data_IF_801356673348
#
_entry.id   IF_801356673348
#
_cell.length_a   1.000
_cell.length_b   1.000
_cell.length_c   1.000
_cell.angle_alpha   90.00
_cell.angle_beta   90.00
_cell.angle_gamma   90.00
#
_symmetry.space_group_name_H-M   'P 1'
#
loop_
_entity.id
_entity.type
_entity.pdbx_description
1 polymer ?
#
# COMPACT_ATOMS: atom_id res chain seq x y z
N UNK A 1 -33.16 29.04 -2.79
CA UNK A 1 -32.01 28.24 -1.80
C UNK A 1 -32.30 26.65 -2.26
N UNK A 2 -31.52 26.47 -2.78
CA UNK A 2 -31.54 24.77 -2.76
C UNK A 2 -31.28 24.22 -1.44
N UNK A 3 -31.80 23.51 -0.83
CA UNK A 3 -32.09 22.63 0.38
C UNK A 3 -31.33 21.35 0.25
N UNK A 4 -29.98 21.27 0.23
CA UNK A 4 -29.55 20.19 0.18
C UNK A 4 -29.95 18.62 1.11
N UNK A 5 -31.07 18.17 0.54
CA UNK A 5 -31.72 17.31 1.19
C UNK A 5 -30.62 15.67 1.55
N UNK A 6 -29.87 16.12 0.96
CA UNK A 6 -28.92 14.89 1.17
C UNK A 6 -28.11 15.10 2.84
N UNK A 7 -28.05 16.37 3.21
CA UNK A 7 -27.47 16.85 4.59
C UNK A 7 -28.29 16.16 5.87
N UNK A 8 -29.67 16.76 5.14
CA UNK A 8 -30.58 16.23 6.29
C UNK A 8 -31.31 14.79 6.38
N UNK A 9 -31.02 13.84 5.25
CA UNK A 9 -30.61 12.92 5.79
C UNK A 9 -30.22 11.86 6.59
N UNK A 10 -28.44 12.40 6.05
CA UNK A 10 -27.87 11.86 7.17
C UNK A 10 -27.71 12.22 8.41
N UNK A 11 -28.55 13.35 8.82
CA UNK A 11 -28.60 14.29 10.50
C UNK A 11 -29.82 13.24 10.59
N UNK A 12 -30.67 12.42 9.79
CA UNK A 12 -31.88 11.59 10.10
C UNK A 12 -31.03 10.28 10.91
N UNK A 13 -30.54 9.87 9.71
CA UNK A 13 -29.51 8.33 10.14
C UNK A 13 -29.06 8.07 10.91
N UNK A 14 -28.29 8.71 12.51
CA UNK A 14 -28.17 8.85 13.43
C UNK A 14 -26.90 7.05 13.60
N UNK A 15 -26.39 7.45 12.11
CA UNK A 15 -25.47 6.10 11.95
C UNK A 15 -24.02 7.52 12.26
N UNK A 16 -23.31 6.60 13.48
CA UNK A 16 -22.00 7.77 13.51
C UNK A 16 -21.39 7.00 12.32
N UNK A 17 -21.21 7.95 12.30
CA UNK A 17 -19.98 8.31 11.19
C UNK A 17 -19.04 8.13 12.75
N UNK A 18 -18.29 6.23 12.08
CA UNK A 18 -17.49 5.70 13.34
C UNK A 18 -16.42 6.88 12.92
N UNK A 19 -15.93 7.85 13.73
CA UNK A 19 -14.83 8.57 13.75
C UNK A 19 -13.94 7.34 13.33
N UNK A 20 -13.35 7.53 12.44
CA UNK A 20 -12.01 6.72 11.65
C UNK A 20 -10.98 7.58 12.32
N UNK A 21 -11.05 7.79 13.53
CA UNK A 21 -9.31 7.94 14.16
C UNK A 21 -8.35 7.97 12.63
N UNK A 22 -8.11 8.92 12.57
CA UNK A 22 -7.30 8.67 11.47
C UNK A 22 -5.84 8.22 11.59
N UNK A 23 -6.14 6.46 11.38
CA UNK A 23 -4.94 5.64 11.39
C UNK A 23 -4.31 6.31 10.08
N UNK A 24 -2.89 6.54 10.17
CA UNK A 24 -1.99 7.19 9.30
C UNK A 24 -2.56 6.39 7.70
N UNK A 25 -2.94 6.93 6.87
CA UNK A 25 -3.21 6.27 6.04
C UNK A 25 -2.11 5.38 4.97
N UNK A 26 -2.14 4.01 5.23
CA UNK A 26 -1.13 3.55 5.12
C UNK A 26 -0.46 3.40 3.73
N UNK A 27 -1.53 4.33 2.64
CA UNK A 27 -0.89 4.88 1.09
C UNK A 27 0.56 5.95 1.69
N UNK A 28 -0.31 6.83 2.34
CA UNK A 28 0.62 7.79 2.79
C UNK A 28 2.32 7.76 3.63
N UNK A 29 2.56 6.83 4.38
CA UNK A 29 3.30 6.23 4.93
C UNK A 29 3.90 5.57 3.92
N UNK A 30 3.59 4.80 2.70
CA UNK A 30 4.33 4.03 1.90
C UNK A 30 4.93 5.21 1.07
N UNK A 31 3.97 6.25 0.50
CA UNK A 31 4.79 7.20 -0.62
C UNK A 31 5.56 7.86 0.03
N UNK A 32 5.68 8.04 1.62
CA UNK A 32 6.79 8.84 2.08
C UNK A 32 7.50 8.04 2.14
N UNK A 33 8.27 6.98 2.86
CA UNK A 33 9.45 6.02 2.22
C UNK A 33 9.43 6.05 1.03
N UNK A 34 8.78 5.38 -0.01
CA UNK A 34 8.76 5.42 -1.47
C UNK A 34 10.30 6.76 -1.65
N UNK A 35 9.81 8.15 -1.18
CA UNK A 35 10.04 9.18 -1.73
C UNK A 35 11.66 9.51 -0.62
N UNK A 36 11.61 8.82 0.58
CA UNK A 36 12.85 8.35 1.33
C UNK A 36 13.44 8.25 0.41
N UNK A 37 13.22 6.68 0.14
CA UNK A 37 14.11 5.53 -0.65
C UNK A 37 14.86 6.23 -1.79
N UNK A 38 13.78 6.99 -2.84
CA UNK A 38 14.79 7.98 -3.90
C UNK A 38 15.22 8.74 -3.35
N UNK A 39 15.20 10.20 -2.43
CA UNK A 39 16.36 10.60 -1.79
C UNK A 39 17.49 9.98 -1.60
N UNK A 40 17.72 9.19 -1.25
CA UNK A 40 18.57 8.35 -0.31
C UNK A 40 19.18 7.70 -1.86
N UNK A 41 18.43 7.20 -2.77
CA UNK A 41 19.25 6.27 -3.78
C UNK A 41 20.11 7.74 -4.66
N UNK A 42 19.29 8.98 -4.89
CA UNK A 42 20.12 10.25 -5.50
C UNK A 42 21.52 10.52 -4.31
N UNK A 43 21.19 10.84 -3.33
CA UNK A 43 22.15 11.04 -2.51
C UNK A 43 23.54 10.25 -2.44
N UNK A 44 22.85 8.58 -2.65
CA UNK A 44 24.15 7.63 -3.09
C UNK A 44 24.92 8.02 -4.23
N UNK A 45 24.15 8.31 -5.04
CA UNK A 45 24.52 8.58 -6.86
C UNK A 45 25.62 9.49 -6.72
N UNK A 46 25.06 10.50 -6.12
CA UNK A 46 26.79 11.72 -5.97
C UNK A 46 27.55 10.93 -5.19
N UNK A 47 27.53 10.21 -3.60
CA UNK A 47 28.50 9.89 -3.12
C UNK A 47 29.39 9.04 -4.09
N UNK A 48 28.92 7.90 -4.70
CA UNK A 48 29.62 7.23 -5.25
C UNK A 48 30.43 8.21 -7.32
N UNK A 49 29.40 9.09 -7.47
CA UNK A 49 30.36 9.71 -8.40
C UNK A 49 31.50 10.80 -7.68
N UNK A 50 31.31 11.30 -6.60
CA UNK A 50 32.30 11.74 -5.77
C UNK A 50 33.48 10.86 -5.09
N UNK A 51 33.26 9.71 -5.20
CA UNK A 51 34.34 8.21 -4.92
C UNK A 51 34.96 8.26 -5.93
N UNK A 52 34.30 8.36 -7.23
CA UNK A 52 35.23 7.90 -8.73
C UNK A 52 35.85 9.18 -8.98
N UNK A 53 36.17 10.20 -8.24
CA UNK A 53 37.07 12.10 -8.69
C UNK A 53 38.17 11.65 -7.70
N UNK A 54 39.13 11.63 -8.02
CA UNK A 54 40.77 11.35 -7.71
C UNK A 54 40.72 12.83 -6.70
N UNK A 55 41.12 12.09 -5.00
CA UNK A 55 41.00 13.04 -3.74
C UNK A 55 42.30 12.30 -2.84
N UNK A 56 42.67 13.17 -2.11
CA UNK A 56 43.50 13.04 -1.40
C UNK A 56 43.36 12.34 0.01
N UNK A 57 41.82 12.76 -0.16
CA UNK A 57 40.95 12.47 1.42
C UNK A 57 40.81 10.63 1.55
N UNK A 58 41.24 10.05 2.51
CA UNK A 58 40.89 8.37 2.79
C UNK A 58 39.93 7.76 2.32
N UNK A 59 40.54 7.35 1.24
CA UNK A 59 39.14 6.23 -0.15
C UNK A 59 38.90 5.35 0.84
N UNK A 60 39.00 4.96 2.17
CA UNK A 60 38.74 3.78 3.13
C UNK A 60 37.47 4.40 4.12
N UNK A 61 37.06 5.46 4.47
CA UNK A 61 36.22 6.09 5.08
C UNK A 61 35.01 6.56 4.35
N UNK A 62 35.53 7.09 3.18
CA UNK A 62 34.33 7.07 1.76
C UNK A 62 33.68 6.03 1.58
N UNK A 63 34.24 5.22 1.35
CA UNK A 63 33.82 3.81 1.06
C UNK A 63 32.96 3.01 2.22
N UNK A 64 33.15 3.32 3.83
CA UNK A 64 32.32 2.62 4.30
C UNK A 64 30.91 3.46 4.42
N UNK A 65 31.42 4.93 4.66
CA UNK A 65 29.78 5.81 4.06
C UNK A 65 28.72 5.38 3.08
N UNK A 66 29.88 5.29 2.14
CA UNK A 66 28.85 4.70 1.07
C UNK A 66 28.20 3.13 1.49
N UNK A 67 28.93 2.38 1.95
CA UNK A 67 28.25 1.18 2.57
C UNK A 67 27.43 0.87 3.62
N UNK A 68 27.50 2.47 4.34
CA UNK A 68 26.43 2.50 5.21
C UNK A 68 24.94 3.37 4.73
N UNK A 69 24.96 3.96 3.36
CA UNK A 69 24.14 4.20 3.09
C UNK A 69 23.52 3.52 2.01
N UNK A 70 23.92 2.47 1.54
CA UNK A 70 23.53 0.98 1.07
C UNK A 70 22.77 0.23 1.41
N UNK A 71 23.21 -0.07 2.51
CA UNK A 71 22.68 -0.80 4.21
C UNK A 71 21.42 0.03 4.30
N UNK A 72 20.77 1.12 4.80
CA UNK A 72 19.97 2.13 5.03
C UNK A 72 19.05 2.06 3.42
N UNK A 73 19.11 2.26 2.40
CA UNK A 73 18.65 2.05 1.78
C UNK A 73 17.82 0.58 1.47
N UNK A 74 18.57 -0.53 1.28
CA UNK A 74 18.09 -2.07 1.58
C UNK A 74 17.09 -2.25 2.75
N UNK A 75 17.43 -1.25 4.18
CA UNK A 75 16.48 -1.34 4.89
C UNK A 75 15.35 -0.60 4.88
N UNK A 76 15.35 0.35 3.91
CA UNK A 76 14.15 1.02 3.54
C UNK A 76 13.44 0.35 2.48
N UNK A 77 13.87 -0.22 1.51
CA UNK A 77 13.42 -1.11 0.79
C UNK A 77 12.32 -2.19 1.62
N UNK A 78 13.35 -3.07 2.14
CA UNK A 78 12.48 -4.11 3.26
C UNK A 78 11.43 -3.41 3.68
N UNK A 79 11.67 -2.39 4.39
CA UNK A 79 10.38 -1.33 5.32
C UNK A 79 9.02 -1.70 4.31
N UNK A 80 9.45 -0.92 2.94
CA UNK A 80 8.28 -0.82 1.67
C UNK A 80 7.79 -1.92 1.01
N UNK A 81 8.45 -3.67 1.47
CA UNK A 81 7.62 -4.61 1.33
C UNK A 81 7.08 -5.32 2.74
N UNK A 82 7.98 -5.04 3.68
CA UNK A 82 7.22 -5.05 4.75
C UNK A 82 5.09 -4.44 5.19
N UNK A 83 5.42 -3.31 4.37
CA UNK A 83 3.99 -2.36 4.18
C UNK A 83 3.24 -3.20 2.66
N UNK A 84 3.73 -3.48 1.88
CA UNK A 84 2.66 -4.36 1.01
C UNK A 84 1.73 -5.52 1.33
N UNK A 85 2.41 -6.06 2.33
CA UNK A 85 2.11 -7.11 3.51
C UNK A 85 1.13 -6.73 4.27
N UNK A 86 1.48 -5.58 5.38
CA UNK A 86 0.11 -4.89 5.59
C UNK A 86 -1.00 -4.44 4.69
N UNK A 87 -0.74 -3.78 3.76
CA UNK A 87 -2.01 -3.96 2.60
C UNK A 87 -2.74 -4.99 2.24
N UNK A 88 -1.77 -6.07 1.82
CA UNK A 88 -2.78 -7.47 1.51
C UNK A 88 -3.73 -7.90 3.02
N UNK A 89 -3.28 -7.50 4.56
CA UNK A 89 -4.47 -7.66 5.63
C UNK A 89 -5.16 -6.82 6.23
N UNK A 90 -5.35 -5.70 4.79
CA UNK A 90 -6.40 -4.53 5.44
C UNK A 90 -7.80 -4.91 4.50
N UNK A 91 -8.87 -4.84 5.76
CA UNK A 91 -10.43 -4.84 4.79
C UNK A 91 -10.66 -3.64 4.37
N UNK A 92 -10.30 -3.73 2.92
CA UNK A 92 -10.05 -3.39 1.51
C UNK A 92 -10.92 -4.09 0.35
N UNK A 93 -12.06 -3.34 0.20
CA UNK A 93 -12.20 -4.14 -1.60
C UNK A 93 -11.10 -5.09 -2.40
N UNK A 94 -11.09 -5.92 -2.75
CA UNK A 94 -9.99 -6.62 -3.49
C UNK A 94 -9.30 -5.44 -4.81
N UNK A 95 -10.49 -4.84 -5.31
CA UNK A 95 -10.05 -4.33 -6.46
C UNK A 95 -9.45 -3.13 -5.73
N UNK A 96 -9.21 -2.10 -5.00
CA UNK A 96 -8.93 -1.41 -4.38
C UNK A 96 -7.99 -1.73 -3.94
N UNK A 97 -7.60 -2.49 -3.05
CA UNK A 97 -6.06 -3.14 -2.63
C UNK A 97 -5.69 -3.53 -3.84
N UNK A 98 -6.16 -4.66 -4.83
CA UNK A 98 -4.92 -4.89 -5.72
C UNK A 98 -4.57 -3.33 -6.58
N UNK A 99 -5.45 -2.47 -6.68
CA UNK A 99 -5.20 -1.22 -7.07
C UNK A 99 -3.87 -0.36 -6.54
N UNK A 100 -4.26 0.30 -5.20
CA UNK A 100 -3.12 0.53 -4.44
C UNK A 100 -1.98 -0.17 -4.64
N UNK A 101 -1.99 -1.79 -4.29
CA UNK A 101 -0.17 -2.22 -4.66
C UNK A 101 0.02 -2.17 -5.66
N UNK A 102 -0.77 -2.11 -6.61
CA UNK A 102 -0.40 -2.03 -7.83
C UNK A 102 0.36 -0.46 -8.48
N UNK A 103 -0.08 0.07 -7.69
CA UNK A 103 0.61 1.50 -8.00
C UNK A 103 1.64 2.02 -7.31
N UNK A 104 1.90 1.45 -5.90
CA UNK A 104 2.83 1.51 -5.30
C UNK A 104 3.94 1.10 -5.62
N UNK A 105 3.91 -0.94 -5.98
CA UNK A 105 4.99 -1.61 -6.71
C UNK A 105 5.10 -1.30 -8.07
N UNK A 106 4.60 -0.44 -8.87
CA UNK A 106 4.99 0.53 -9.99
C UNK A 106 5.84 1.19 -9.55
N UNK A 107 5.76 2.50 -8.79
CA UNK A 107 6.42 3.34 -8.51
C UNK A 107 8.23 2.90 -7.70
N UNK A 108 7.79 1.61 -6.95
CA UNK A 108 9.18 1.25 -6.10
C UNK A 108 9.65 0.75 -7.32
N UNK A 109 9.18 -0.80 -8.15
CA UNK A 109 10.22 -0.90 -9.39
C UNK A 109 10.80 0.02 -10.47
N UNK A 110 10.08 1.42 -10.72
CA UNK A 110 10.72 2.83 -11.16
C UNK A 110 12.17 3.07 -10.07
N UNK A 111 12.27 2.94 -8.88
CA UNK A 111 13.24 3.51 -7.65
C UNK A 111 14.24 2.38 -7.66
N UNK A 112 14.02 0.85 -8.03
CA UNK A 112 14.52 -0.03 -8.44
C UNK A 112 15.38 -0.44 -9.79
N UNK A 113 14.73 -0.16 -10.41
CA UNK A 113 15.81 0.08 -11.92
C UNK A 113 16.11 1.45 -11.72
N UNK A 114 16.09 2.62 -11.06
CA UNK A 114 17.06 3.80 -11.09
C UNK A 114 18.11 3.21 -10.32
N UNK A 115 17.88 2.74 -9.21
CA UNK A 115 19.08 2.48 -7.81
C UNK A 115 20.29 1.66 -8.72
N UNK A 116 19.29 0.49 -9.83
CA UNK A 116 20.36 -0.74 -10.37
C UNK A 116 20.75 -0.03 -11.47
N UNK A 117 21.00 0.83 -12.26
CA UNK A 117 21.28 1.53 -13.32
C UNK A 117 22.70 2.16 -12.37
N UNK A 118 22.13 3.19 -11.58
CA UNK A 118 23.56 3.60 -11.11
C UNK A 118 24.14 2.73 -10.31
N UNK A 119 24.18 1.99 -9.88
CA UNK A 119 25.39 0.62 -9.53
C UNK A 119 26.05 0.10 -10.83
N UNK A 120 25.06 -0.52 -11.87
CA UNK A 120 25.84 -0.32 -13.01
C UNK A 120 26.79 0.30 -13.90
N UNK A 121 26.13 1.76 -13.81
CA UNK A 121 27.08 2.82 -14.29
C UNK A 121 28.54 2.96 -13.35
N UNK A 122 28.13 2.55 -12.15
CA UNK A 122 29.25 2.82 -11.12
C UNK A 122 30.46 1.44 -11.39
N UNK A 123 29.90 0.21 -11.80
CA UNK A 123 30.38 -0.58 -11.78
C UNK A 123 31.63 -0.63 -12.93
N UNK A 124 30.93 0.10 -14.26
CA UNK A 124 31.52 0.21 -15.59
C UNK A 124 32.61 1.15 -14.90
N UNK A 125 32.60 2.21 -14.46
CA UNK A 125 33.45 3.43 -13.97
C UNK A 125 34.65 2.89 -13.18
N UNK A 126 34.39 1.85 -12.63
CA UNK A 126 35.21 0.95 -11.39
C UNK A 126 36.06 0.34 -12.37
N UNK A 127 35.08 -0.83 -13.10
CA UNK A 127 36.45 -1.47 -13.94
C UNK A 127 37.10 -0.49 -15.28
N UNK A 128 36.88 0.42 -16.02
CA UNK A 128 37.28 1.07 -16.70
C UNK A 128 38.57 2.05 -16.06
N UNK A 129 38.84 2.77 -14.35
CA UNK A 129 39.66 2.24 -14.15
C UNK A 129 40.73 1.79 -13.81
N UNK A 130 40.18 0.37 -13.69
CA UNK A 130 41.37 -0.42 -13.04
C UNK A 130 41.84 -1.30 -14.06
N UNK A 131 40.91 -1.22 -15.70
CA UNK A 131 41.78 -1.12 -17.02
C UNK A 131 43.06 -0.74 -16.98
N UNK A 132 42.82 0.69 -16.88
CA UNK A 132 43.73 1.79 -16.98
C UNK A 132 45.10 1.49 -15.54
N UNK A 133 44.24 1.05 -14.46
CA UNK A 133 45.74 1.15 -13.08
C UNK A 133 46.27 -0.23 -14.17
N UNK A 134 45.60 -1.43 -14.04
CA UNK A 134 46.55 -2.34 -14.70
C UNK A 134 47.45 -2.43 -16.02
N UNK A 135 47.01 -1.51 -16.74
CA UNK A 135 47.97 -0.76 -18.09
C UNK A 135 49.40 -0.16 -17.25
N UNK A 136 49.16 0.78 -16.99
CA UNK A 136 50.06 1.57 -15.95
C UNK A 136 50.99 0.75 -15.21
N UNK A 137 51.00 -0.58 -14.80
CA UNK A 137 51.39 -1.01 -13.65
C UNK A 137 52.32 -2.59 -14.05
N UNK A 138 52.04 -2.65 -15.23
CA UNK A 138 53.28 -3.41 -15.87
C UNK A 138 54.38 -3.47 -15.63
N UNK A 139 55.11 -2.08 -15.14
CA UNK A 139 56.05 -1.69 -15.00
C UNK A 139 56.66 -1.30 -13.14
N UNK A 140 55.82 -1.91 -12.25
CA UNK A 140 56.27 -1.92 -11.23
C UNK A 140 55.74 -2.97 -10.11
N UNK A 141 56.75 -3.88 -9.73
CA UNK A 141 56.76 -5.19 -8.74
C UNK A 141 56.70 -5.23 -7.32
N UNK A 142 55.12 -5.60 -6.64
CA UNK A 142 55.37 -5.88 -5.61
C UNK A 142 53.97 -6.19 -4.78
N UNK A 143 54.19 -6.67 -3.46
CA UNK A 143 53.09 -7.45 -2.81
C UNK A 143 51.91 -6.66 -2.28
N UNK A 144 52.37 -5.21 -2.19
CA UNK A 144 51.21 -4.56 -1.68
C UNK A 144 50.06 -3.89 -3.31
N UNK A 145 50.69 -4.40 -4.15
CA UNK A 145 49.71 -3.97 -5.27
C UNK A 145 48.41 -5.16 -4.95
N UNK A 146 48.89 -6.54 -4.54
CA UNK A 146 48.10 -7.71 -5.15
C UNK A 146 47.40 -7.44 -3.77
N UNK A 147 47.47 -6.88 -2.37
CA UNK A 147 46.36 -6.48 -1.75
C UNK A 147 45.54 -5.17 -2.45
N UNK A 148 46.51 -4.48 -3.11
CA UNK A 148 45.25 -3.47 -3.33
C UNK A 148 44.52 -3.71 -4.70
N UNK A 149 44.83 -4.76 -5.45
CA UNK A 149 43.99 -5.86 -6.68
C UNK A 149 42.81 -6.47 -5.92
N UNK A 150 43.07 -7.29 -5.06
CA UNK A 150 42.07 -8.24 -4.12
C UNK A 150 41.58 -7.12 -3.18
N UNK A 151 41.44 -5.95 -2.93
CA UNK A 151 40.58 -5.29 -1.83
C UNK A 151 39.42 -4.77 -3.43
N UNK A 152 40.00 -4.52 -4.14
CA UNK A 152 39.07 -3.62 -5.71
C UNK A 152 38.12 -4.59 -6.07
N UNK A 153 38.83 -6.13 -6.58
CA UNK A 153 38.40 -7.03 -6.74
C UNK A 153 37.03 -7.36 -5.69
N UNK A 154 37.47 -7.41 -4.67
CA UNK A 154 36.54 -7.28 -3.77
C UNK A 154 34.95 -6.49 -3.80
N UNK A 155 35.37 -5.28 -3.99
CA UNK A 155 34.31 -4.04 -4.34
C UNK A 155 33.87 -3.99 -5.27
N UNK A 156 33.91 -4.55 -6.40
CA UNK A 156 33.14 -4.99 -7.64
C UNK A 156 32.64 -6.20 -7.29
N UNK A 157 32.63 -7.20 -6.87
CA UNK A 157 32.18 -8.36 -6.65
C UNK A 157 30.69 -7.80 -5.57
N UNK A 158 30.82 -6.61 -4.48
CA UNK A 158 29.87 -6.43 -3.64
C UNK A 158 29.03 -5.69 -4.65
N UNK A 159 29.23 -4.75 -5.72
CA UNK A 159 28.52 -4.26 -6.48
C UNK A 159 27.53 -5.70 -7.92
N UNK A 160 28.07 -6.54 -7.93
CA UNK A 160 27.72 -7.36 -8.65
C UNK A 160 26.58 -7.92 -7.56
N UNK A 161 26.80 -8.16 -6.64
CA UNK A 161 25.68 -8.93 -5.51
C UNK A 161 24.46 -8.11 -5.13
N UNK A 162 25.07 -7.10 -5.15
CA UNK A 162 24.05 -5.63 -5.22
C UNK A 162 23.61 -6.04 -6.80
N UNK A 163 23.49 -5.71 -7.45
CA UNK A 163 23.04 -5.77 -8.96
C UNK A 163 22.02 -6.80 -9.21
N UNK A 164 22.23 -8.21 -8.67
CA UNK A 164 21.78 -9.24 -8.75
C UNK A 164 20.64 -8.98 -7.78
N UNK A 165 21.09 -9.03 -6.28
CA UNK A 165 20.26 -8.87 -5.47
C UNK A 165 18.38 -7.61 -6.22
N UNK A 166 19.06 -6.41 -6.47
CA UNK A 166 17.22 -5.40 -6.96
C UNK A 166 17.72 -6.31 -8.30
N UNK A 167 17.97 -6.99 -9.21
CA UNK A 167 17.19 -7.94 -10.30
C UNK A 167 16.41 -8.93 -9.88
N UNK A 168 16.57 -9.67 -8.69
CA UNK A 168 15.54 -10.72 -7.90
C UNK A 168 14.02 -9.66 -7.53
N UNK A 169 14.51 -8.42 -6.59
CA UNK A 169 13.09 -7.58 -6.42
C UNK A 169 12.64 -6.81 -7.72
N UNK A 170 13.47 -6.54 -8.58
CA UNK A 170 12.97 -6.35 -9.61
C UNK A 170 11.64 -7.34 -10.63
N UNK A 171 11.93 -8.79 -10.49
CA UNK A 171 11.28 -9.80 -10.93
C UNK A 171 9.94 -9.94 -10.37
N UNK A 172 10.32 -9.86 -8.99
CA UNK A 172 8.95 -9.80 -8.01
C UNK A 172 8.12 -8.65 -8.25
N UNK A 173 8.81 -7.46 -8.35
CA UNK A 173 7.79 -6.22 -8.78
C UNK A 173 6.82 -6.62 -10.18
N UNK A 174 7.69 -7.36 -11.23
CA UNK A 174 7.12 -7.40 -12.43
C UNK A 174 6.39 -8.31 -11.93
N UNK A 175 6.24 -9.00 -11.69
CA UNK A 175 5.20 -10.24 -11.34
C UNK A 175 4.26 -10.03 -10.63
N UNK A 176 4.05 -8.79 -9.67
CA UNK A 176 2.98 -7.77 -8.82
C UNK A 176 2.30 -7.42 -10.03
N UNK A 177 2.80 -6.57 -10.78
CA UNK A 177 2.50 -5.46 -12.13
C UNK A 177 1.88 -6.72 -12.87
N UNK A 178 2.81 -7.50 -13.52
CA UNK A 178 1.63 -8.14 -14.79
C UNK A 178 0.40 -9.04 -14.72
N UNK A 179 -0.17 -9.00 -12.94
CA UNK A 179 -1.42 -9.27 -13.09
C UNK A 179 -2.78 -8.61 -13.44
N UNK A 180 -2.26 -7.47 -13.83
CA UNK A 180 -3.30 -6.17 -13.73
C UNK A 180 -2.90 -5.55 -15.06
N UNK A 181 -1.96 -5.87 -15.79
CA UNK A 181 -2.09 -5.05 -17.26
C UNK A 181 -3.07 -5.68 -18.69
N UNK A 182 -4.15 -6.49 -18.32
CA UNK A 182 -5.15 -7.35 -19.29
C UNK A 182 -6.17 -6.21 -18.85
N UNK A 183 -6.42 -4.94 -18.55
CA UNK A 183 -7.54 -4.28 -18.35
C UNK A 183 -7.79 -2.70 -19.32
N UNK A 184 -7.70 -2.83 -20.57
CA UNK A 184 -7.46 -2.02 -21.51
C UNK A 184 -8.18 -0.62 -21.67
N UNK A 185 -9.17 -0.83 -20.32
CA UNK A 185 -9.76 0.69 -20.27
C UNK A 185 -9.98 0.85 -18.70
N UNK A 186 -8.67 0.60 -18.01
CA UNK A 186 -8.96 0.99 -16.23
C UNK A 186 -9.81 2.14 -15.59
N UNK A 187 -10.13 3.08 -16.39
CA UNK A 187 -11.58 3.85 -15.96
C UNK A 187 -12.53 3.30 -16.09
N UNK A 188 -12.71 3.00 -17.06
CA UNK A 188 -14.16 2.19 -17.62
C UNK A 188 -14.03 0.84 -16.89
N UNK A 189 -12.96 0.13 -16.65
CA UNK A 189 -13.32 -0.92 -15.71
C UNK A 189 -13.80 -0.34 -14.48
N UNK A 190 -13.26 0.82 -13.75
CA UNK A 190 -13.36 0.87 -12.37
C UNK A 190 -14.58 1.93 -12.49
N UNK A 191 -15.37 2.60 -13.24
CA UNK A 191 -16.35 3.23 -13.61
C UNK A 191 -17.38 1.87 -13.79
N UNK A 192 -17.06 1.14 -14.00
CA UNK A 192 -18.09 -0.49 -14.23
C UNK A 192 -18.11 -1.14 -12.71
N UNK A 193 -17.21 -0.81 -12.15
CA UNK A 193 -17.32 -1.93 -10.52
C UNK A 193 -17.98 -0.75 -10.08
N UNK A 194 -17.92 0.65 -9.96
CA UNK A 194 -17.92 1.44 -8.97
C UNK A 194 -19.82 1.51 -9.34
N UNK A 195 -20.39 1.41 -10.52
CA UNK A 195 -21.76 1.27 -11.36
C UNK A 195 -22.42 -0.17 -10.35
N UNK A 196 -21.62 -0.82 -10.81
CA UNK A 196 -22.31 -2.24 -9.78
C UNK A 196 -22.15 -2.22 -8.41
N UNK A 197 -21.86 -1.41 -7.85
CA UNK A 197 -21.49 -1.20 -6.41
C UNK A 197 -22.96 -0.21 -6.03
N UNK A 198 -23.09 1.05 -6.73
CA UNK A 198 -23.84 2.16 -6.91
C UNK A 198 -25.48 1.13 -7.55
N UNK A 199 -26.12 0.74 -8.44
CA UNK A 199 -26.68 -0.77 -8.53
C UNK A 199 -27.43 -1.69 -7.54
N UNK A 200 -25.96 -1.92 -6.68
CA UNK A 200 -26.60 -2.85 -5.99
C UNK A 200 -26.85 -2.54 -4.26
N UNK A 201 -26.83 -0.64 -4.07
CA UNK A 201 -26.91 -0.32 -3.13
C UNK A 201 -28.21 1.12 -3.45
N UNK A 202 -28.29 0.86 -4.52
CA UNK A 202 -29.50 1.54 -5.22
C UNK A 202 -30.76 0.53 -4.84
N UNK A 203 -30.83 -0.94 -5.09
CA UNK A 203 -31.36 -2.16 -5.29
C UNK A 203 -31.55 -2.14 -3.26
N UNK A 204 -31.38 -1.92 -2.39
CA UNK A 204 -31.09 -2.42 -1.45
C UNK A 204 -31.97 -0.99 -0.67
N UNK A 205 -31.75 0.29 -1.67
CA UNK A 205 -32.75 1.42 -0.84
C UNK A 205 -33.84 1.79 -1.16
N UNK A 206 -34.15 0.96 -2.22
CA UNK A 206 -35.66 0.61 -2.88
C UNK A 206 -36.41 -0.91 -1.89
N UNK A 207 -35.42 -1.46 -1.21
CA UNK A 207 -36.05 -2.47 -0.37
C UNK A 207 -36.25 -1.99 1.06
N UNK A 208 -35.72 -0.81 1.11
CA UNK A 208 -36.04 -0.36 2.40
C UNK A 208 -37.30 -0.08 3.15
N UNK A 209 -38.12 0.85 2.05
CA UNK A 209 -39.88 0.85 2.33
C UNK A 209 -40.25 -0.20 2.12
N UNK A 210 -40.01 -1.66 1.65
CA UNK A 210 -40.48 -2.52 1.84
C UNK A 210 -40.16 -3.49 3.28
N UNK A 211 -39.75 -2.83 3.88
CA UNK A 211 -38.87 -3.92 5.38
C UNK A 211 -39.69 -2.72 6.46
N UNK A 212 -39.93 -1.78 6.10
CA UNK A 212 -40.15 -0.89 6.91
C UNK A 212 -41.82 -1.05 7.02
N UNK A 213 -42.72 -0.81 6.10
CA UNK A 213 -43.68 -1.27 5.87
C UNK A 213 -43.92 -2.82 6.23
N UNK A 214 -43.61 -3.64 6.63
CA UNK A 214 -43.90 -4.93 7.29
C UNK A 214 -43.64 -4.99 8.74
N UNK A 215 -42.82 -3.96 8.74
CA UNK A 215 -42.66 -3.86 10.34
C UNK A 215 -43.50 -3.06 11.17
N UNK A 216 -44.21 -1.87 10.07
CA UNK A 216 -45.57 -1.10 10.59
C UNK A 216 -46.78 -2.12 10.80
N UNK A 217 -46.79 -2.90 9.99
CA UNK A 217 -48.03 -3.59 9.51
C UNK A 217 -48.12 -4.91 10.80
N UNK A 218 -47.10 -5.56 11.08
CA UNK A 218 -46.64 -6.07 12.46
C UNK A 218 -46.62 -5.65 14.12
N UNK A 219 -46.97 -4.51 14.28
CA UNK A 219 -46.66 -3.43 15.24
C UNK A 219 -48.50 -3.51 15.08
N UNK A 220 -48.91 -2.78 14.02
CA UNK A 220 -50.57 -2.79 14.09
C UNK A 220 -51.47 -4.34 14.33
N UNK A 221 -51.20 -5.51 13.51
CA UNK A 221 -51.53 -6.90 14.27
C UNK A 221 -51.30 -6.91 15.56
N UNK A 222 -50.27 -6.64 15.82
CA UNK A 222 -50.15 -6.75 17.81
C UNK A 222 -50.43 -6.13 18.50
N UNK A 223 -51.19 -4.83 17.97
CA UNK A 223 -51.62 -3.60 18.67
C UNK A 223 -53.47 -4.39 18.39
N UNK A 224 -53.62 -4.48 17.53
CA UNK A 224 -55.26 -5.37 17.71
C UNK A 224 -55.58 -6.77 17.70
N UNK A 225 -54.38 -7.53 18.18
CA UNK A 225 -54.58 -8.73 19.20
C UNK A 225 -55.00 -8.25 20.44
N UNK A 226 -53.73 -7.27 21.27
CA UNK A 226 -53.98 -6.71 22.32
C UNK A 226 -55.33 -6.26 22.56
N UNK A 227 -56.20 -5.18 21.69
CA UNK A 227 -57.57 -4.94 22.39
C UNK A 227 -58.05 -5.97 22.27
N UNK A 228 -58.28 -6.87 21.27
CA UNK A 228 -58.80 -7.98 21.60
C UNK A 228 -59.12 -8.76 22.46
N UNK A 229 -58.06 -8.69 23.29
CA UNK A 229 -57.27 -9.64 24.49
C UNK A 229 -58.78 -9.01 25.52
N UNK A 230 -58.22 -7.37 25.02
CA UNK A 230 -59.11 -6.70 26.31
C UNK A 230 -60.46 -6.71 26.52
N UNK A 231 -61.41 -7.18 25.63
CA UNK A 231 -62.40 -7.42 24.72
C UNK A 231 -62.95 -8.27 25.52
N UNK A 232 -62.24 -9.47 25.28
CA UNK A 232 -62.53 -11.28 25.80
C UNK A 232 -62.40 -11.06 27.22
N UNK A 233 -61.54 -10.02 27.90
CA UNK A 233 -61.43 -10.07 29.52
C UNK A 233 -62.67 -9.37 29.91
N UNK A 234 -62.92 -8.37 29.39
CA UNK A 234 -64.47 -7.21 29.32
C UNK A 234 -65.44 -8.38 29.83
N UNK A 235 -65.42 -9.20 28.81
CA UNK A 235 -66.62 -10.04 28.81
C UNK A 235 -66.50 -11.31 30.00
N UNK A 236 -65.40 -11.61 30.09
CA UNK A 236 -65.46 -12.74 30.89
C UNK A 236 -65.25 -11.86 32.33
N UNK A 237 -64.68 -10.57 32.78
CA UNK A 237 -65.39 -10.04 33.88
C UNK A 237 -66.98 -9.43 34.37
N UNK A 238 -67.35 -9.39 33.14
CA UNK A 238 -69.06 -9.20 33.00
C UNK A 238 -69.72 -10.47 33.31
N UNK A 239 -69.09 -11.10 33.09
CA UNK A 239 -69.78 -12.65 33.13
C UNK A 239 -70.00 -13.28 34.67
N UNK A 240 -68.39 -13.21 35.15
CA UNK A 240 -68.23 -13.26 36.28
C UNK A 240 -69.25 -12.54 37.70
N UNK A 241 -69.18 -11.72 37.20
CA UNK A 241 -69.98 -10.59 37.52
C UNK A 241 -71.36 -10.59 38.14
N UNK A 242 -71.92 -11.46 36.78
CA UNK A 242 -73.17 -11.62 36.66
C UNK A 242 -73.39 -12.72 37.88
N UNK A 243 -73.08 -13.96 37.25
CA UNK A 243 -72.88 -15.39 38.32
C UNK A 243 -72.52 -15.14 39.74
N UNK A 244 -71.62 -14.44 39.97
CA UNK A 244 -71.61 -13.34 41.51
C UNK A 244 -73.35 -13.20 42.40
N UNK A 245 -74.03 -12.35 41.19
CA UNK A 245 -75.18 -11.71 41.91
C UNK A 245 -76.19 -12.65 41.86
N UNK A 246 -76.28 -13.91 41.22
CA UNK A 246 -77.05 -14.77 41.21
C UNK A 246 -76.61 -15.90 42.69
#
# INVERSE_FOLDING_TARGET
>A
MFINKTFEYFKLLNIPLKKTYYKECIADTIRKKLNEAKQSISDLQLMLERHCLPSFNMRKRKMSEINHKKAEINLLISKIESLFLVIEKQDLPESMRSSIKHHFATKLKRNLLFYRNIQQSFLKKISSLQTFEDLDSESVQGSVQEMVTIKKSSDSQNIKKTIFHLTTLLLEMKMIIQAQSYKIDRIDFLLNQTYVHIDKTNHELVEIPKYTSKLKNSIIYALSMFVFLLIILSILKAYKIRKKRE
#
